data_IF_410672632272
#
_entry.id   IF_410672632272
#
_cell.length_a   1.000
_cell.length_b   1.000
_cell.length_c   1.000
_cell.angle_alpha   90.00
_cell.angle_beta   90.00
_cell.angle_gamma   90.00
#
_symmetry.space_group_name_H-M   'P 1'
#
loop_
_entity.id
_entity.type
_entity.pdbx_description
1 polymer ?
#
# COMPACT_ATOMS: atom_id res chain seq x y z
N UNK A 1 16.59 -24.60 -2.14
CA UNK A 1 16.04 -23.67 -0.77
C UNK A 1 16.58 -22.29 -0.32
N UNK A 2 15.80 -21.45 -0.16
CA UNK A 2 16.10 -19.73 -0.28
C UNK A 2 17.11 -20.01 1.56
N UNK A 3 18.42 -19.25 1.36
CA UNK A 3 18.98 -19.07 2.46
C UNK A 3 18.40 -17.28 3.37
N UNK A 4 17.35 -17.89 4.06
CA UNK A 4 16.94 -16.32 4.61
C UNK A 4 17.67 -15.87 5.48
N UNK A 5 19.19 -16.57 6.12
CA UNK A 5 19.99 -15.69 7.13
C UNK A 5 20.76 -14.40 6.26
N UNK A 6 20.23 -14.34 4.99
CA UNK A 6 21.11 -13.07 3.88
C UNK A 6 19.91 -12.04 4.25
N UNK A 7 18.76 -12.11 4.12
CA UNK A 7 17.53 -11.58 3.84
C UNK A 7 17.67 -10.45 5.25
N UNK A 8 17.71 -8.90 5.02
CA UNK A 8 17.39 -8.23 6.17
C UNK A 8 16.20 -7.35 5.61
N UNK A 9 15.12 -6.91 6.34
CA UNK A 9 14.01 -5.92 5.83
C UNK A 9 14.65 -4.34 6.05
N UNK A 10 14.17 -4.12 4.67
CA UNK A 10 14.44 -2.55 4.57
C UNK A 10 13.36 -1.88 6.09
N UNK A 11 13.89 -0.72 5.88
CA UNK A 11 13.21 0.32 6.56
C UNK A 11 11.96 -0.07 6.65
N UNK A 12 11.61 0.60 5.22
CA UNK A 12 10.13 0.00 4.41
C UNK A 12 9.32 -0.45 4.45
N UNK A 13 9.98 -2.07 4.89
CA UNK A 13 9.21 -3.07 5.17
C UNK A 13 9.22 -3.03 6.68
N UNK A 14 9.66 -2.99 7.10
CA UNK A 14 9.72 -3.30 8.66
C UNK A 14 8.60 -1.86 9.29
N UNK A 15 8.73 -0.65 8.53
CA UNK A 15 7.12 0.25 8.89
C UNK A 15 6.03 -0.06 8.04
N UNK A 16 6.02 -0.60 7.21
CA UNK A 16 4.92 -1.43 6.58
C UNK A 16 4.02 -2.36 7.72
N UNK A 17 5.39 -3.57 8.65
CA UNK A 17 4.96 -4.44 9.07
C UNK A 17 4.53 -3.75 10.45
N UNK A 18 5.25 -2.53 11.44
CA UNK A 18 4.60 -1.53 12.50
C UNK A 18 3.54 -1.28 11.79
N UNK A 19 2.73 -0.74 10.76
CA UNK A 19 1.72 -0.19 10.43
C UNK A 19 0.38 -1.35 10.47
N UNK A 20 1.02 -2.41 9.82
CA UNK A 20 -0.03 -3.92 9.40
C UNK A 20 -0.18 -4.31 11.31
N UNK A 21 0.57 -4.53 11.94
CA UNK A 21 0.32 -4.94 13.22
C UNK A 21 -0.29 -3.99 13.95
N UNK A 22 0.40 -2.54 14.32
CA UNK A 22 -0.49 -1.98 14.93
C UNK A 22 -2.32 -1.69 14.56
N UNK A 23 -2.49 -2.04 13.37
CA UNK A 23 -3.86 -2.17 13.32
C UNK A 23 -4.64 -3.40 12.86
N UNK A 24 -3.75 -4.60 13.06
CA UNK A 24 -4.12 -5.72 13.81
C UNK A 24 -4.21 -6.71 12.66
N UNK A 25 -3.61 -6.25 11.26
CA UNK A 25 -3.25 -7.44 10.28
C UNK A 25 -2.15 -8.04 9.92
N UNK A 26 -2.52 -9.26 10.85
CA UNK A 26 -1.59 -10.20 11.49
C UNK A 26 -1.20 -11.32 10.26
N UNK A 27 -2.15 -11.41 9.57
CA UNK A 27 -2.40 -12.66 8.68
C UNK A 27 -2.26 -12.22 7.45
N UNK A 28 -2.11 -13.26 6.64
CA UNK A 28 -2.83 -13.13 5.10
C UNK A 28 -4.14 -12.82 4.59
N UNK A 29 -4.97 -13.90 5.86
CA UNK A 29 -6.27 -13.69 5.68
C UNK A 29 -6.68 -12.33 5.78
N UNK A 30 -6.11 -11.64 6.67
CA UNK A 30 -6.28 -9.81 7.35
C UNK A 30 -6.04 -9.22 6.13
N UNK A 31 -5.42 -9.75 5.30
CA UNK A 31 -4.48 -8.64 3.92
C UNK A 31 -6.09 -8.02 2.70
N UNK A 32 -7.30 -7.84 3.34
CA UNK A 32 -8.56 -6.93 2.92
C UNK A 32 -8.07 -5.89 2.14
N UNK A 33 -7.86 -5.38 1.10
CA UNK A 33 -7.58 -4.14 -0.02
C UNK A 33 -8.53 -2.44 0.72
N UNK A 34 -9.43 -2.40 1.44
CA UNK A 34 -10.58 -1.64 1.67
C UNK A 34 -9.82 -1.27 3.04
N UNK A 35 -9.64 -2.65 4.15
CA UNK A 35 -8.87 -2.71 4.87
C UNK A 35 -7.69 -1.81 5.03
N UNK A 36 -7.02 -1.95 4.28
CA UNK A 36 -5.41 -1.93 4.04
C UNK A 36 -5.36 -0.17 3.84
N UNK A 37 -6.21 -0.20 2.89
CA UNK A 37 -6.33 1.52 2.46
C UNK A 37 -6.80 2.65 3.71
N UNK A 38 -7.68 2.16 4.44
CA UNK A 38 -7.90 2.90 5.60
C UNK A 38 -7.11 2.93 6.92
N UNK A 39 -5.85 2.02 6.99
CA UNK A 39 -4.93 2.18 7.76
C UNK A 39 -4.23 3.27 7.20
N UNK A 40 -3.82 3.05 5.80
CA UNK A 40 -3.39 4.06 5.43
C UNK A 40 -3.47 5.90 5.36
N UNK A 41 -4.71 5.52 5.45
CA UNK A 41 -5.59 6.90 5.12
C UNK A 41 -5.43 7.59 4.05
N UNK A 42 -6.04 5.96 3.22
CA UNK A 42 -6.62 6.22 2.16
C UNK A 42 -8.06 5.94 1.55
N UNK A 43 -8.45 6.58 0.26
CA UNK A 43 -9.71 6.04 -0.75
C UNK A 43 -9.50 5.06 -1.72
N UNK A 44 -10.01 3.88 -1.94
CA UNK A 44 -9.62 2.54 -3.09
C UNK A 44 -11.24 3.37 -3.77
N UNK A 45 -11.25 3.60 -5.06
CA UNK A 45 -11.90 3.86 -6.47
C UNK A 45 -11.78 2.92 -7.65
N UNK A 46 -13.10 2.68 -7.68
CA UNK A 46 -13.12 1.34 -9.07
C UNK A 46 -13.32 2.80 -10.17
N UNK A 47 -12.35 2.88 -11.21
CA UNK A 47 -11.78 3.55 -12.47
C UNK A 47 -12.83 1.97 -13.73
N UNK A 48 -13.02 2.72 -14.87
CA UNK A 48 -12.80 2.41 -16.08
C UNK A 48 -11.49 2.38 -16.92
N UNK A 49 -10.48 2.93 -16.50
CA UNK A 49 -9.40 3.21 -17.30
C UNK A 49 -7.98 2.43 -16.06
N UNK A 50 -7.05 2.37 -16.87
CA UNK A 50 -6.15 2.05 -16.37
C UNK A 50 -5.68 2.17 -14.39
N UNK A 51 -5.57 1.28 -13.72
CA UNK A 51 -5.03 1.55 -12.09
C UNK A 51 -4.52 2.77 -11.99
N UNK A 52 -4.23 3.56 -11.24
CA UNK A 52 -3.70 4.41 -10.76
C UNK A 52 -3.86 5.36 -9.34
N UNK A 53 -2.50 5.65 -8.88
CA UNK A 53 -2.71 6.65 -7.58
C UNK A 53 -2.96 8.18 -8.15
N UNK A 54 -3.28 9.00 -7.29
CA UNK A 54 -3.74 9.97 -7.77
C UNK A 54 -3.41 10.97 -5.96
N UNK A 55 -2.79 11.85 -6.10
CA UNK A 55 -1.87 12.51 -4.99
C UNK A 55 -2.68 14.31 -5.04
N UNK A 56 -3.32 14.52 -3.81
CA UNK A 56 -3.70 15.59 -3.82
C UNK A 56 -2.56 16.03 -2.84
N UNK A 57 -1.99 17.17 -3.51
CA UNK A 57 -0.57 18.32 -2.96
C UNK A 57 -1.30 19.28 -1.98
N UNK A 58 -2.15 18.98 -1.60
CA UNK A 58 -2.48 20.18 -0.25
C UNK A 58 -1.89 19.43 1.05
N UNK A 59 -2.42 19.67 2.52
CA UNK A 59 -1.65 20.22 3.39
C UNK A 59 -1.60 18.67 4.45
N UNK A 60 -3.03 17.99 3.63
CA UNK A 60 -3.36 16.83 4.85
C UNK A 60 -3.23 15.45 3.77
N UNK A 61 -2.05 15.72 3.17
CA UNK A 61 -1.41 14.34 2.45
C UNK A 61 -2.56 13.12 2.39
N UNK A 62 -3.10 13.84 1.54
CA UNK A 62 -4.46 12.36 1.26
C UNK A 62 -3.88 12.11 -0.66
N UNK A 63 -4.36 10.63 -0.68
CA UNK A 63 -4.42 10.08 -2.25
C UNK A 63 -5.55 9.49 -2.09
N UNK A 64 -5.49 8.90 -3.22
CA UNK A 64 -6.77 7.98 -3.65
C UNK A 64 -6.37 6.78 -4.90
N UNK A 65 -6.52 6.39 -4.61
CA UNK A 65 -5.61 4.56 -5.51
C UNK A 65 -7.47 4.11 -6.18
N UNK A 66 -7.14 4.49 -7.50
CA UNK A 66 -8.17 4.11 -8.80
C UNK A 66 -7.81 2.66 -8.84
N UNK A 67 -8.57 1.89 -8.99
CA UNK A 67 -8.27 0.31 -9.76
C UNK A 67 -9.03 0.08 -10.72
N UNK A 68 -8.65 -0.28 -12.25
CA UNK A 68 -9.91 -0.77 -13.03
C UNK A 68 -10.94 -2.00 -12.91
N UNK A 69 -11.74 -1.94 -12.52
CA UNK A 69 -12.89 -2.39 -12.06
C UNK A 69 -13.07 -3.71 -12.85
N UNK A 70 -12.04 -3.98 -14.20
CA UNK A 70 -12.50 -5.38 -15.16
C UNK A 70 -11.71 -5.68 -14.82
N UNK A 71 -10.30 -5.97 -13.64
CA UNK A 71 -9.70 -6.76 -13.59
C UNK A 71 -10.34 -7.99 -12.50
N UNK A 72 -9.81 -9.21 -12.56
CA UNK A 72 -10.16 -10.04 -11.09
C UNK A 72 -9.36 -9.43 -10.15
N UNK A 73 -10.33 -10.37 -9.01
CA UNK A 73 -9.46 -10.11 -7.56
C UNK A 73 -8.06 -10.14 -7.66
N UNK A 74 -7.07 -11.24 -8.50
CA UNK A 74 -5.55 -11.03 -7.78
C UNK A 74 -5.48 -10.02 -8.70
N UNK A 75 -5.74 -9.66 -9.79
CA UNK A 75 -4.93 -8.51 -10.62
C UNK A 75 -5.21 -7.29 -10.17
N UNK A 76 -6.75 -7.11 -9.42
CA UNK A 76 -6.89 -5.50 -8.62
C UNK A 76 -5.79 -5.93 -7.43
N UNK A 77 -5.78 -6.65 -6.46
CA UNK A 77 -4.75 -6.95 -5.77
C UNK A 77 -3.24 -6.43 -5.64
N UNK A 78 -2.96 -6.99 -7.18
CA UNK A 78 -1.19 -6.69 -7.62
C UNK A 78 -1.26 -5.33 -7.82
N UNK A 79 -2.08 -4.72 -8.55
CA UNK A 79 -2.41 -2.92 -8.92
C UNK A 79 -2.20 -2.72 -7.50
N UNK A 80 -3.22 -2.75 -6.64
CA UNK A 80 -3.33 -2.08 -5.53
C UNK A 80 -2.06 -2.09 -4.91
N UNK A 81 -1.91 -3.31 -4.53
CA UNK A 81 -0.05 -3.11 -3.82
C UNK A 81 0.90 -2.02 -4.92
N UNK A 82 0.95 -2.22 -6.27
CA UNK A 82 1.60 -1.22 -6.85
C UNK A 82 1.73 -0.48 -6.55
N UNK A 83 0.14 0.72 -6.74
CA UNK A 83 0.22 1.72 -6.18
C UNK A 83 0.28 2.30 -4.83
N UNK A 84 0.03 1.35 -4.25
CA UNK A 84 0.61 1.61 -2.78
C UNK A 84 1.93 1.75 -2.11
N UNK A 85 2.86 0.97 -3.21
CA UNK A 85 4.32 1.19 -3.33
C UNK A 85 4.51 2.99 -3.86
N UNK A 86 3.99 3.28 -4.40
CA UNK A 86 4.46 4.39 -5.20
C UNK A 86 4.10 5.27 -3.47
N UNK A 87 3.39 4.88 -2.75
CA UNK A 87 3.23 5.82 -1.04
C UNK A 87 4.18 6.10 -0.61
N UNK A 88 4.44 4.40 -0.12
CA UNK A 88 5.05 4.05 1.04
C UNK A 88 6.75 4.48 0.38
N UNK A 89 7.19 4.07 -0.55
CA UNK A 89 8.46 4.52 -1.10
C UNK A 89 8.76 6.54 -0.61
N UNK A 90 7.56 7.28 -1.08
CA UNK A 90 7.56 8.50 -0.88
C UNK A 90 7.80 9.03 0.37
N UNK A 91 7.59 8.20 1.39
CA UNK A 91 7.17 8.57 2.53
C UNK A 91 8.02 8.31 3.33
N UNK A 92 9.27 7.59 3.25
CA UNK A 92 10.43 7.76 3.83
C UNK A 92 10.48 8.54 5.19
N UNK A 93 10.27 8.55 6.18
CA UNK A 93 11.17 9.35 7.04
C UNK A 93 12.91 9.96 7.02
N UNK A 94 12.96 10.96 6.65
CA UNK A 94 14.01 11.46 6.95
C UNK A 94 14.82 12.44 5.16
N UNK A 95 13.94 11.68 4.66
CA UNK A 95 14.08 12.85 3.48
C UNK A 95 13.52 14.48 3.40
N UNK A 96 13.30 14.61 3.94
CA UNK A 96 12.60 15.79 4.73
C UNK A 96 13.65 17.13 5.58
N UNK A 97 14.77 16.02 5.94
CA UNK A 97 15.30 17.34 7.12
C UNK A 97 17.37 16.87 6.75
#
# INVERSE_FOLDING_TARGET
MFDLSLYKPTYVENWIEEVYQANGILTPADMDIERIAEVFGEKVVDTKAKSHVRWEDDEDNFFVIFLNKALDELSKRSDFHHELCHFTTCREPGKDT
#
